data_IF_123857774792
#
_entry.id   IF_123857774792
#
_cell.length_a   1.000
_cell.length_b   1.000
_cell.length_c   1.000
_cell.angle_alpha   90.00
_cell.angle_beta   90.00
_cell.angle_gamma   90.00
#
_symmetry.space_group_name_H-M   'P 1'
#
loop_
_entity.id
_entity.type
_entity.pdbx_description
1 polymer ?
#
# COMPACT_ATOMS: atom_id res chain seq x y z
N UNK A 1 -37.25 -36.34 88.13
CA UNK A 1 -38.62 -37.15 88.92
C UNK A 1 -39.52 -37.87 87.57
N UNK A 2 -39.86 -38.82 87.67
CA UNK A 2 -40.50 -39.40 87.01
C UNK A 2 -40.77 -39.70 85.64
N UNK A 3 -40.80 -40.73 84.94
CA UNK A 3 -40.55 -42.33 84.73
C UNK A 3 -42.23 -42.07 83.72
N UNK A 4 -41.86 -43.20 82.57
CA UNK A 4 -42.63 -44.26 82.27
C UNK A 4 -43.61 -43.55 81.12
N UNK A 5 -43.63 -44.90 80.03
CA UNK A 5 -44.25 -45.93 80.12
C UNK A 5 -43.85 -46.42 78.42
N UNK A 6 -43.44 -47.71 77.91
CA UNK A 6 -43.58 -48.34 76.62
C UNK A 6 -45.08 -48.23 76.11
N UNK A 7 -44.94 -48.24 74.68
CA UNK A 7 -45.79 -48.77 73.61
C UNK A 7 -45.25 -49.28 72.46
N UNK A 8 -44.88 -50.61 72.16
CA UNK A 8 -44.82 -51.34 71.08
C UNK A 8 -45.90 -51.37 70.15
N UNK A 9 -45.52 -50.55 68.77
CA UNK A 9 -46.91 -50.77 67.93
C UNK A 9 -46.06 -51.54 66.75
N UNK A 10 -45.82 -52.91 66.45
CA UNK A 10 -45.54 -53.37 64.90
C UNK A 10 -46.34 -52.73 64.12
N UNK A 11 -45.82 -52.01 63.01
CA UNK A 11 -46.20 -51.29 62.02
C UNK A 11 -45.49 -52.10 61.08
N UNK A 12 -46.08 -52.83 60.18
CA UNK A 12 -45.69 -53.89 58.98
C UNK A 12 -45.86 -52.97 57.91
N UNK A 13 -44.81 -52.14 57.58
CA UNK A 13 -44.36 -51.30 56.22
C UNK A 13 -44.07 -52.35 55.22
N UNK A 14 -45.54 -52.63 54.46
CA UNK A 14 -45.10 -53.31 53.24
C UNK A 14 -44.33 -52.16 52.27
N UNK A 15 -43.15 -52.35 52.39
CA UNK A 15 -42.20 -51.94 50.94
C UNK A 15 -42.66 -52.30 50.02
N UNK A 16 -43.56 -51.46 49.54
CA UNK A 16 -43.65 -51.09 47.89
C UNK A 16 -42.23 -50.49 47.00
N UNK A 17 -41.65 -51.92 46.52
CA UNK A 17 -40.82 -51.46 45.47
C UNK A 17 -41.19 -50.65 44.69
N UNK A 18 -40.75 -49.26 44.74
CA UNK A 18 -40.74 -48.12 43.76
C UNK A 18 -39.43 -49.00 42.66
N UNK A 19 -40.04 -49.75 41.40
CA UNK A 19 -38.69 -49.85 40.58
C UNK A 19 -38.76 -48.52 40.07
N UNK A 20 -37.00 -47.94 40.11
CA UNK A 20 -36.90 -46.92 39.71
C UNK A 20 -36.98 -47.19 38.40
N UNK A 21 -37.57 -45.98 37.57
CA UNK A 21 -37.55 -46.24 36.31
C UNK A 21 -36.23 -45.68 36.06
N UNK A 22 -35.18 -46.32 34.88
CA UNK A 22 -34.13 -46.41 34.13
C UNK A 22 -33.80 -45.60 33.81
N UNK A 23 -33.27 -44.01 33.81
CA UNK A 23 -33.30 -42.68 33.15
C UNK A 23 -32.71 -42.79 32.29
N UNK A 24 -33.18 -42.82 30.79
CA UNK A 24 -31.91 -42.80 29.57
C UNK A 24 -31.14 -41.83 29.82
N UNK A 25 -30.18 -42.15 29.78
CA UNK A 25 -28.47 -41.23 29.67
C UNK A 25 -28.02 -40.97 28.33
N UNK A 26 -28.05 -39.93 27.87
CA UNK A 26 -27.47 -39.47 26.57
C UNK A 26 -26.18 -38.50 26.83
N UNK A 27 -25.24 -38.76 26.38
CA UNK A 27 -23.96 -38.31 26.29
C UNK A 27 -23.17 -38.02 24.51
N UNK A 28 -22.36 -37.45 24.14
CA UNK A 28 -22.14 -37.59 22.98
C UNK A 28 -20.50 -37.03 22.95
N UNK A 29 -19.68 -37.45 22.36
CA UNK A 29 -17.96 -37.52 22.66
C UNK A 29 -17.53 -37.34 20.80
N UNK A 30 -16.39 -36.61 20.91
CA UNK A 30 -15.71 -36.23 19.60
C UNK A 30 -16.40 -35.31 18.16
N UNK A 31 -17.16 -34.46 19.11
CA UNK A 31 -17.79 -34.12 18.35
C UNK A 31 -17.57 -33.06 17.43
N UNK A 32 -17.77 -32.69 15.98
CA UNK A 32 -16.54 -32.70 14.83
C UNK A 32 -17.82 -31.52 14.03
N UNK A 33 -17.55 -30.80 13.73
CA UNK A 33 -18.30 -29.87 12.32
C UNK A 33 -17.44 -29.26 11.84
N UNK A 34 -17.19 -29.04 10.05
CA UNK A 34 -16.27 -28.70 9.54
C UNK A 34 -16.38 -28.56 8.18
N UNK A 35 -16.16 -27.41 7.57
CA UNK A 35 -16.89 -26.72 6.39
C UNK A 35 -16.04 -27.33 5.70
N UNK A 36 -16.11 -27.65 4.53
CA UNK A 36 -15.47 -27.74 3.23
C UNK A 36 -15.74 -27.32 2.18
N UNK A 37 -15.43 -25.76 1.39
CA UNK A 37 -16.09 -25.33 0.01
C UNK A 37 -17.50 -25.15 0.71
N UNK A 38 -18.40 -25.30 0.20
CA UNK A 38 -20.09 -25.43 0.42
C UNK A 38 -20.66 -26.26 0.61
N UNK A 39 -20.12 -27.40 1.47
CA UNK A 39 -20.50 -28.27 2.44
C UNK A 39 -20.19 -28.38 4.13
N UNK A 40 -20.70 -28.83 4.58
CA UNK A 40 -20.61 -29.11 6.11
C UNK A 40 -20.84 -30.60 6.57
N UNK A 41 -19.67 -30.90 6.74
CA UNK A 41 -19.67 -32.53 7.75
C UNK A 41 -19.64 -32.36 9.59
N UNK A 42 -20.86 -32.94 9.65
CA UNK A 42 -20.92 -33.32 11.14
C UNK A 42 -20.80 -34.70 11.56
N UNK A 43 -19.70 -34.60 12.59
CA UNK A 43 -19.40 -35.97 12.94
C UNK A 43 -19.24 -36.21 14.73
N UNK A 44 -19.91 -37.47 15.64
CA UNK A 44 -19.76 -37.78 16.76
C UNK A 44 -20.08 -38.70 17.13
N UNK A 45 -19.87 -38.85 18.67
CA UNK A 45 -19.94 -40.32 18.84
C UNK A 45 -21.15 -40.40 19.68
N UNK A 46 -22.44 -41.19 20.14
CA UNK A 46 -23.40 -40.66 20.75
C UNK A 46 -23.50 -42.09 21.81
N UNK A 47 -23.48 -41.82 23.01
CA UNK A 47 -23.38 -42.87 23.70
C UNK A 47 -24.87 -42.55 24.47
N UNK A 48 -25.65 -44.24 24.57
CA UNK A 48 -27.15 -44.19 24.95
C UNK A 48 -26.71 -45.31 26.77
N UNK A 49 -27.58 -44.67 27.62
CA UNK A 49 -27.47 -45.97 28.74
C UNK A 49 -28.94 -45.71 28.95
N UNK A 50 -29.24 -46.64 30.23
CA UNK A 50 -30.46 -47.09 30.67
C UNK A 50 -31.52 -46.93 29.51
N UNK A 51 -31.69 -47.40 28.29
CA UNK A 51 -32.68 -47.32 27.54
C UNK A 51 -33.34 -49.10 27.55
N UNK A 52 -34.51 -49.26 28.16
CA UNK A 52 -35.06 -50.46 28.42
C UNK A 52 -35.32 -51.03 26.95
N UNK A 53 -35.15 -52.93 26.74
CA UNK A 53 -34.89 -53.15 25.38
C UNK A 53 -36.47 -53.33 24.35
N UNK A 54 -37.67 -52.25 25.39
CA UNK A 54 -38.93 -52.50 24.59
C UNK A 54 -38.88 -50.84 24.15
N UNK A 55 -38.16 -50.15 24.04
CA UNK A 55 -38.32 -48.66 23.57
C UNK A 55 -37.07 -48.86 22.59
N UNK A 56 -37.40 -47.09 21.51
CA UNK A 56 -36.67 -47.01 20.96
C UNK A 56 -36.15 -45.21 20.92
N UNK A 57 -35.58 -45.31 20.94
CA UNK A 57 -34.88 -43.79 21.05
C UNK A 57 -34.93 -42.95 19.74
N UNK A 58 -35.62 -42.11 19.26
CA UNK A 58 -35.52 -41.18 18.58
C UNK A 58 -34.78 -39.84 18.30
N UNK A 59 -33.34 -40.06 17.83
CA UNK A 59 -32.82 -38.62 18.16
C UNK A 59 -32.41 -37.83 16.77
N UNK A 60 -32.78 -36.65 16.71
CA UNK A 60 -32.96 -35.59 15.82
C UNK A 60 -31.93 -34.55 15.77
N UNK A 61 -30.35 -34.70 15.02
CA UNK A 61 -29.31 -33.75 15.59
C UNK A 61 -30.01 -32.11 14.92
N UNK A 62 -30.08 -30.98 15.64
CA UNK A 62 -30.90 -30.39 15.11
C UNK A 62 -29.57 -29.17 15.44
N UNK A 63 -29.20 -27.95 14.06
CA UNK A 63 -28.49 -27.02 13.95
C UNK A 63 -29.32 -25.51 14.14
N UNK A 64 -29.51 -24.93 14.99
CA UNK A 64 -30.24 -23.37 15.22
C UNK A 64 -29.26 -22.42 15.12
N UNK A 65 -29.56 -21.52 14.23
CA UNK A 65 -29.23 -20.16 13.83
C UNK A 65 -29.17 -18.93 14.88
N UNK A 66 -28.78 -17.86 14.98
CA UNK A 66 -29.11 -16.68 16.13
C UNK A 66 -30.75 -16.11 15.67
N UNK A 67 -30.70 -15.73 14.10
CA UNK A 67 -32.12 -15.26 13.32
C UNK A 67 -33.32 -16.66 13.44
N UNK A 68 -33.56 -17.77 14.49
CA UNK A 68 -34.53 -19.03 14.21
C UNK A 68 -34.47 -19.42 13.50
N UNK A 69 -33.20 -19.63 11.91
CA UNK A 69 -33.14 -20.80 11.00
C UNK A 69 -33.22 -21.77 11.85
N UNK A 70 -33.29 -23.43 11.33
CA UNK A 70 -33.08 -24.33 11.89
C UNK A 70 -32.63 -25.41 10.44
N UNK A 71 -32.25 -26.21 10.69
CA UNK A 71 -31.69 -27.61 10.18
C UNK A 71 -31.45 -28.93 10.54
N UNK A 72 -32.51 -29.09 10.53
CA UNK A 72 -33.12 -31.05 10.97
C UNK A 72 -31.89 -31.77 10.42
N UNK A 73 -31.27 -32.35 10.82
CA UNK A 73 -30.04 -33.67 10.09
C UNK A 73 -31.12 -34.79 10.49
N UNK A 74 -30.55 -35.86 9.50
CA UNK A 74 -30.89 -37.54 9.25
C UNK A 74 -31.38 -37.84 11.05
N UNK A 75 -32.21 -38.13 10.87
CA UNK A 75 -32.61 -38.76 12.61
C UNK A 75 -31.92 -40.12 12.48
N UNK A 76 -31.45 -40.50 13.89
CA UNK A 76 -31.05 -41.61 14.55
C UNK A 76 -32.16 -42.47 15.27
N UNK A 77 -32.54 -43.76 14.54
CA UNK A 77 -33.22 -44.27 15.64
C UNK A 77 -32.29 -45.61 15.88
N UNK A 78 -32.24 -45.79 17.45
CA UNK A 78 -31.43 -46.50 17.83
C UNK A 78 -32.34 -47.22 19.38
N UNK A 79 -31.85 -48.50 19.67
CA UNK A 79 -32.80 -49.40 20.21
C UNK A 79 -32.49 -51.04 19.82
N UNK A 80 -33.16 -51.96 21.24
CA UNK A 80 -33.25 -53.33 20.64
C UNK A 80 -33.65 -53.36 19.09
N UNK A 81 -33.32 -54.64 18.89
CA UNK A 81 -33.68 -55.11 16.81
C UNK A 81 -35.46 -55.90 17.74
N UNK A 82 -35.78 -56.02 18.66
CA UNK A 82 -36.98 -56.33 18.88
C UNK A 82 -37.88 -54.68 18.88
N UNK A 83 -37.81 -53.94 19.41
CA UNK A 83 -38.45 -52.39 19.51
C UNK A 83 -38.22 -52.11 18.39
N UNK A 84 -37.18 -52.23 17.49
CA UNK A 84 -36.77 -51.04 16.16
C UNK A 84 -38.29 -51.83 14.91
N UNK A 85 -38.14 -53.56 15.27
CA UNK A 85 -39.26 -54.24 14.60
C UNK A 85 -41.14 -53.46 15.25
N UNK A 86 -41.26 -53.59 16.03
CA UNK A 86 -42.20 -52.94 16.63
C UNK A 86 -42.71 -51.45 16.03
N UNK A 87 -41.79 -51.01 16.09
CA UNK A 87 -41.68 -49.31 15.85
C UNK A 87 -42.07 -49.36 13.97
N UNK A 88 -41.23 -50.34 13.22
CA UNK A 88 -41.62 -49.96 11.87
C UNK A 88 -42.74 -50.94 11.67
N UNK A 89 -43.29 -51.68 12.37
CA UNK A 89 -44.97 -52.77 12.15
C UNK A 89 -45.53 -51.57 12.48
N UNK A 90 -45.63 -50.89 13.63
CA UNK A 90 -46.65 -49.60 13.90
C UNK A 90 -46.72 -48.27 12.89
N UNK A 91 -45.59 -48.19 11.89
CA UNK A 91 -45.59 -47.04 10.75
C UNK A 91 -44.71 -46.17 11.21
N UNK A 92 -44.12 -46.60 12.21
CA UNK A 92 -42.96 -45.36 12.94
C UNK A 92 -41.57 -45.08 12.09
N UNK A 93 -41.44 -46.01 11.12
CA UNK A 93 -40.20 -45.37 10.25
C UNK A 93 -40.55 -45.24 8.76
N UNK A 94 -39.91 -44.74 8.64
CA UNK A 94 -40.82 -44.34 7.11
C UNK A 94 -38.99 -44.37 6.46
N UNK A 95 -38.65 -45.81 5.18
CA UNK A 95 -37.68 -45.60 4.71
C UNK A 95 -36.59 -45.12 4.38
N UNK A 96 -37.07 -43.28 4.75
CA UNK A 96 -36.34 -42.42 3.54
C UNK A 96 -35.66 -41.84 4.50
N UNK A 97 -35.80 -41.73 5.67
CA UNK A 97 -34.95 -41.04 6.58
C UNK A 97 -34.28 -41.37 7.63
N UNK A 98 -33.97 -42.62 7.62
CA UNK A 98 -32.94 -43.07 8.99
C UNK A 98 -31.74 -43.59 8.37
N UNK A 99 -30.46 -43.12 8.87
CA UNK A 99 -29.42 -43.52 8.70
C UNK A 99 -29.52 -44.77 9.32
N UNK A 100 -28.63 -45.86 8.99
CA UNK A 100 -29.01 -47.15 9.28
C UNK A 100 -29.04 -47.66 10.50
N UNK A 101 -29.95 -48.65 10.75
CA UNK A 101 -30.62 -48.78 12.38
C UNK A 101 -29.24 -49.36 13.02
N UNK A 102 -29.08 -48.41 13.87
CA UNK A 102 -27.79 -49.25 15.10
C UNK A 102 -28.58 -50.00 15.77
N UNK A 103 -28.05 -51.62 15.83
CA UNK A 103 -28.45 -52.62 16.75
C UNK A 103 -27.77 -52.39 17.83
N UNK A 104 -27.84 -52.51 19.47
CA UNK A 104 -27.57 -51.99 20.04
C UNK A 104 -26.95 -53.13 21.10
N UNK A 105 -25.16 -53.16 20.79
CA UNK A 105 -24.59 -54.41 22.35
C UNK A 105 -24.26 -53.15 22.56
N UNK A 106 -24.90 -54.01 24.41
CA UNK A 106 -24.64 -52.43 25.52
C UNK A 106 -23.26 -52.17 25.59
N UNK A 107 -23.24 -50.97 25.29
CA UNK A 107 -22.03 -50.51 25.53
C UNK A 107 -21.19 -49.93 24.48
N UNK A 108 -21.88 -49.96 23.08
CA UNK A 108 -21.05 -49.30 21.86
C UNK A 108 -21.26 -48.40 21.70
N UNK A 109 -20.34 -47.06 21.92
CA UNK A 109 -20.92 -45.85 20.85
C UNK A 109 -21.25 -45.83 19.91
N UNK A 110 -22.42 -45.13 19.53
CA UNK A 110 -23.12 -45.14 17.71
C UNK A 110 -22.35 -43.52 17.54
N UNK A 111 -21.44 -44.45 16.02
CA UNK A 111 -21.04 -42.81 14.96
C UNK A 111 -21.41 -42.71 14.45
N UNK A 112 -22.13 -41.09 14.44
CA UNK A 112 -23.15 -40.59 13.20
C UNK A 112 -21.79 -39.46 12.28
N UNK A 113 -22.48 -39.56 11.68
CA UNK A 113 -21.54 -38.71 10.17
C UNK A 113 -22.55 -38.46 8.92
N UNK A 114 -22.90 -37.33 8.73
CA UNK A 114 -23.28 -36.67 7.46
C UNK A 114 -22.56 -35.45 7.07
N UNK A 115 -22.88 -34.86 5.87
CA UNK A 115 -22.48 -33.89 5.03
C UNK A 115 -24.02 -33.48 4.41
N UNK A 116 -23.68 -32.17 4.10
CA UNK A 116 -25.24 -31.15 3.88
C UNK A 116 -24.56 -29.80 3.60
N UNK A 117 -25.31 -29.33 2.60
CA UNK A 117 -24.85 -27.76 2.05
C UNK A 117 -24.44 -26.87 3.00
N UNK A 118 -23.60 -26.32 3.44
CA UNK A 118 -23.75 -24.57 3.94
C UNK A 118 -24.06 -23.77 3.51
N UNK A 119 -24.58 -22.97 4.69
CA UNK A 119 -25.40 -21.45 4.21
C UNK A 119 -24.99 -20.69 5.35
N UNK A 120 -24.78 -19.44 5.16
CA UNK A 120 -23.95 -18.51 6.24
C UNK A 120 -24.62 -18.16 7.36
N UNK A 121 -25.77 -18.72 7.74
CA UNK A 121 -26.99 -18.95 9.07
C UNK A 121 -26.26 -19.59 9.86
N UNK A 122 -25.68 -20.00 9.19
CA UNK A 122 -24.91 -22.32 10.07
C UNK A 122 -23.89 -20.88 10.80
N UNK A 123 -23.12 -20.13 10.56
CA UNK A 123 -21.81 -19.57 11.46
C UNK A 123 -22.63 -18.88 12.94
N UNK A 124 -21.92 -19.23 13.75
CA UNK A 124 -22.01 -19.22 15.09
C UNK A 124 -23.58 -19.97 15.73
N UNK A 125 -23.69 -21.13 14.82
CA UNK A 125 -25.28 -21.33 15.24
C UNK A 125 -24.64 -22.36 16.23
N UNK A 126 -26.24 -22.89 17.42
CA UNK A 126 -25.99 -23.55 18.29
C UNK A 126 -26.32 -25.11 17.41
N UNK A 127 -25.44 -26.37 17.93
CA UNK A 127 -25.87 -27.58 17.48
C UNK A 127 -25.86 -28.50 18.85
N UNK A 128 -27.26 -29.04 18.63
CA UNK A 128 -28.30 -29.88 20.00
C UNK A 128 -28.66 -31.07 18.79
N UNK A 129 -28.65 -32.33 20.39
CA UNK A 129 -29.48 -33.45 19.66
C UNK A 129 -30.92 -33.26 20.57
N UNK A 130 -32.30 -33.27 19.78
CA UNK A 130 -33.35 -33.71 20.79
C UNK A 130 -34.12 -35.30 20.44
N UNK A 131 -33.92 -36.14 21.80
CA UNK A 131 -34.23 -36.87 21.70
C UNK A 131 -35.27 -37.48 22.56
N UNK A 132 -36.64 -38.33 21.85
CA UNK A 132 -37.44 -38.71 22.12
C UNK A 132 -37.73 -40.62 22.34
N UNK A 133 -37.83 -40.77 23.39
CA UNK A 133 -38.55 -42.42 23.95
C UNK A 133 -39.34 -43.19 23.71
N UNK A 134 -39.50 -43.99 22.97
CA UNK A 134 -40.93 -44.48 22.22
C UNK A 134 -40.67 -45.66 22.34
N UNK A 135 -41.93 -46.08 23.33
CA UNK A 135 -42.30 -47.57 23.14
C UNK A 135 -43.67 -48.45 22.92
N UNK A 136 -43.95 -49.04 22.83
CA UNK A 136 -45.27 -49.85 22.54
C UNK A 136 -46.69 -48.57 22.48
N UNK A 137 -46.90 -48.32 23.55
CA UNK A 137 -47.95 -47.33 24.39
C UNK A 137 -47.14 -45.87 25.14
N UNK A 138 -45.97 -45.43 24.71
CA UNK A 138 -45.41 -44.16 25.86
C UNK A 138 -44.61 -43.55 24.62
N UNK A 139 -44.62 -41.96 24.65
CA UNK A 139 -43.25 -41.40 24.21
C UNK A 139 -43.60 -40.93 25.38
N UNK A 140 -41.87 -40.21 25.04
CA UNK A 140 -41.37 -39.18 26.54
C UNK A 140 -40.19 -38.55 25.74
N UNK A 141 -39.70 -37.02 25.57
CA UNK A 141 -39.24 -36.24 25.36
C UNK A 141 -38.43 -35.99 26.18
N UNK A 142 -37.05 -36.56 25.89
CA UNK A 142 -35.74 -36.15 26.74
C UNK A 142 -35.65 -34.43 26.50
N UNK A 143 -34.55 -34.47 27.72
CA UNK A 143 -33.41 -33.14 27.59
C UNK A 143 -33.14 -32.99 26.37
N UNK A 144 -33.20 -32.11 25.70
CA UNK A 144 -31.96 -31.54 24.18
C UNK A 144 -30.59 -31.97 24.83
N UNK A 145 -29.59 -32.52 24.39
CA UNK A 145 -28.08 -32.81 24.36
C UNK A 145 -27.41 -31.38 23.85
N UNK A 146 -27.30 -30.41 24.63
CA UNK A 146 -26.38 -29.75 23.89
C UNK A 146 -24.56 -30.04 23.41
N UNK A 147 -24.73 -30.03 21.81
CA UNK A 147 -22.98 -30.48 21.85
C UNK A 147 -21.92 -29.11 21.50
N UNK A 148 -22.49 -28.38 20.66
CA UNK A 148 -22.00 -27.21 20.40
C UNK A 148 -22.51 -26.04 20.58
N UNK A 149 -22.38 -24.89 21.29
CA UNK A 149 -22.87 -23.39 21.39
C UNK A 149 -22.81 -22.61 20.17
N UNK A 150 -21.57 -22.84 19.56
CA UNK A 150 -21.31 -22.24 18.29
C UNK A 150 -20.73 -23.02 17.67
N UNK A 151 -21.20 -23.16 16.27
CA UNK A 151 -20.56 -23.72 14.89
C UNK A 151 -19.33 -22.69 14.50
N UNK A 152 -18.19 -22.73 14.11
CA UNK A 152 -17.27 -22.07 14.04
C UNK A 152 -16.95 -22.70 12.22
N UNK A 153 -17.63 -22.25 11.43
CA UNK A 153 -17.64 -23.03 10.15
C UNK A 153 -16.58 -21.67 9.37
N UNK A 154 -16.67 -20.41 9.15
CA UNK A 154 -15.82 -19.74 8.99
C UNK A 154 -14.53 -20.08 8.97
N UNK A 155 -14.05 -19.87 7.16
CA UNK A 155 -12.69 -20.11 6.97
C UNK A 155 -11.59 -18.94 7.39
N UNK A 156 -10.58 -19.54 7.93
CA UNK A 156 -9.77 -18.18 8.06
C UNK A 156 -9.72 -17.40 7.10
N UNK A 157 -9.81 -17.64 6.37
CA UNK A 157 -9.97 -16.19 4.54
C UNK A 157 -10.87 -15.69 5.09
N UNK A 158 -12.08 -16.16 5.21
CA UNK A 158 -13.17 -14.93 5.76
C UNK A 158 -13.20 -14.01 6.98
N UNK A 159 -12.55 -15.03 7.99
CA UNK A 159 -12.31 -14.15 9.38
C UNK A 159 -11.16 -13.29 9.05
N UNK A 160 -10.42 -13.91 8.59
CA UNK A 160 -9.02 -12.51 8.21
C UNK A 160 -9.17 -11.09 7.53
N UNK A 161 -9.09 -10.07 8.22
CA UNK A 161 -9.28 -8.31 8.02
C UNK A 161 -7.91 -8.05 7.51
N UNK A 162 -7.54 -7.86 6.10
CA UNK A 162 -6.39 -7.66 5.51
C UNK A 162 -5.88 -6.29 6.17
N UNK A 163 -4.50 -5.86 6.39
CA UNK A 163 -4.19 -4.40 6.64
C UNK A 163 -3.38 -4.16 5.46
N UNK A 164 -3.77 -3.16 4.76
CA UNK A 164 -3.77 -2.64 3.20
C UNK A 164 -2.75 -1.14 3.81
N UNK A 165 -1.75 -1.00 3.53
CA UNK A 165 -1.16 0.50 3.29
C UNK A 165 -1.89 1.66 2.49
N UNK A 166 -1.54 2.29 2.55
CA UNK A 166 -2.44 3.82 2.12
C UNK A 166 -1.57 3.43 0.53
N UNK A 167 -1.41 4.50 -0.30
CA UNK A 167 -1.14 4.76 -2.15
C UNK A 167 0.01 5.55 -1.59
N UNK A 168 0.98 5.29 -2.07
CA UNK A 168 1.75 6.46 -2.03
C UNK A 168 1.89 7.75 -3.10
N UNK A 169 1.73 8.79 -2.79
CA UNK A 169 2.41 9.79 -3.92
C UNK A 169 3.08 9.15 -4.75
N UNK A 170 2.91 9.08 -5.85
CA UNK A 170 4.24 8.77 -6.80
C UNK A 170 4.11 10.51 -7.58
N UNK A 171 4.92 11.47 -6.95
CA UNK A 171 5.73 12.65 -6.65
C UNK A 171 7.30 12.42 -7.40
N UNK A 172 7.95 12.62 -8.59
CA UNK A 172 8.99 12.41 -9.00
C UNK A 172 9.51 12.96 -8.22
N UNK A 173 11.16 12.37 -7.73
CA UNK A 173 12.26 13.67 -7.24
C UNK A 173 12.61 14.52 -7.53
N UNK A 174 12.46 14.74 -8.79
CA UNK A 174 12.51 15.87 -9.24
C UNK A 174 11.93 16.89 -9.24
N UNK A 175 10.77 16.57 -9.83
CA UNK A 175 9.84 17.19 -9.49
C UNK A 175 9.58 18.39 -7.95
N UNK A 176 9.85 17.37 -6.89
CA UNK A 176 10.01 17.86 -5.56
C UNK A 176 11.06 18.80 -5.15
N UNK A 177 12.47 17.98 -6.09
CA UNK A 177 13.46 19.56 -6.40
C UNK A 177 13.21 20.73 -7.03
N UNK A 178 12.20 20.71 -8.18
CA UNK A 178 12.00 21.74 -9.14
C UNK A 178 11.23 22.50 -8.31
N UNK A 179 10.92 22.74 -7.26
CA UNK A 179 10.05 23.63 -6.22
C UNK A 179 10.77 24.44 -5.95
N UNK A 180 12.10 23.92 -5.02
CA UNK A 180 13.35 24.52 -4.92
C UNK A 180 14.16 24.90 -5.35
N UNK A 181 14.30 24.27 -6.34
CA UNK A 181 15.40 24.97 -8.08
C UNK A 181 14.70 25.23 -8.77
N UNK A 182 14.56 27.18 -9.12
CA UNK A 182 14.33 27.23 -10.34
C UNK A 182 15.04 27.07 -11.71
N UNK A 183 16.36 26.42 -11.56
CA UNK A 183 17.17 26.44 -12.22
C UNK A 183 16.97 24.75 -13.03
N UNK A 184 15.74 24.14 -12.61
CA UNK A 184 15.10 22.79 -13.17
C UNK A 184 14.00 23.28 -13.67
N UNK A 185 14.15 22.56 -14.87
CA UNK A 185 12.81 22.70 -15.94
C UNK A 185 12.60 21.42 -16.84
N UNK A 186 11.14 21.21 -17.10
CA UNK A 186 10.62 20.29 -17.94
C UNK A 186 11.09 19.82 -18.94
N UNK A 187 11.90 19.30 -19.81
CA UNK A 187 12.45 18.69 -21.05
C UNK A 187 11.24 19.17 -22.04
N UNK A 188 11.01 20.03 -22.66
CA UNK A 188 10.14 19.74 -24.09
C UNK A 188 10.23 19.73 -25.53
N UNK A 189 11.56 18.92 -25.29
CA UNK A 189 12.57 18.64 -26.93
C UNK A 189 13.30 19.40 -27.12
N UNK A 190 13.31 20.83 -26.86
CA UNK A 190 14.62 21.92 -27.22
C UNK A 190 14.97 22.90 -25.97
N UNK A 191 15.81 23.81 -25.72
CA UNK A 191 16.04 24.15 -25.14
C UNK A 191 15.27 26.14 -25.13
N UNK A 192 14.29 25.91 -26.00
CA UNK A 192 13.77 27.25 -26.07
C UNK A 192 14.31 28.03 -27.61
N UNK A 193 13.52 28.73 -27.73
CA UNK A 193 13.93 30.32 -28.41
C UNK A 193 14.98 31.29 -27.87
N UNK A 194 15.70 31.94 -28.58
CA UNK A 194 16.32 32.84 -28.19
C UNK A 194 15.61 33.80 -26.92
N UNK A 195 14.39 34.19 -26.78
CA UNK A 195 13.47 34.95 -26.36
C UNK A 195 13.63 34.33 -24.49
N UNK A 196 13.47 32.53 -24.98
CA UNK A 196 13.22 31.62 -23.25
C UNK A 196 14.57 31.83 -22.87
N UNK A 197 15.68 32.11 -24.16
CA UNK A 197 17.05 31.71 -22.99
C UNK A 197 17.07 33.32 -22.44
N UNK A 198 17.05 34.01 -22.85
CA UNK A 198 17.28 35.80 -22.17
C UNK A 198 16.26 35.49 -20.66
N UNK A 199 14.47 34.91 -20.94
CA UNK A 199 14.07 35.10 -19.56
C UNK A 199 14.62 33.67 -18.65
N UNK A 200 15.15 32.74 -19.09
CA UNK A 200 15.75 31.79 -18.17
C UNK A 200 16.84 32.31 -17.65
N UNK A 201 17.68 33.18 -18.39
CA UNK A 201 18.63 33.95 -17.69
C UNK A 201 18.32 35.20 -16.83
N UNK A 202 17.51 35.38 -16.82
CA UNK A 202 17.02 36.21 -15.59
C UNK A 202 15.77 35.68 -14.90
N UNK A 203 14.98 34.56 -14.48
CA UNK A 203 14.28 33.76 -13.55
C UNK A 203 14.69 33.12 -13.27
N UNK A 204 15.54 32.21 -14.02
CA UNK A 204 15.47 30.78 -13.59
C UNK A 204 17.12 29.55 -13.86
N UNK A 205 17.77 30.35 -13.22
CA UNK A 205 19.04 30.19 -13.94
C UNK A 205 19.76 29.94 -12.77
N UNK A 206 20.78 28.61 -12.84
CA UNK A 206 22.07 28.65 -11.49
C UNK A 206 23.44 30.00 -12.03
N UNK A 207 23.87 30.86 -11.56
CA UNK A 207 24.91 32.09 -12.09
C UNK A 207 26.02 31.63 -11.75
N UNK A 208 27.03 31.26 -12.04
CA UNK A 208 29.07 31.13 -12.01
C UNK A 208 29.39 32.28 -12.60
N UNK A 209 30.43 33.23 -11.74
CA UNK A 209 30.53 34.29 -11.79
C UNK A 209 32.35 33.94 -12.02
N UNK A 210 33.01 34.92 -12.96
CA UNK A 210 34.40 35.35 -13.40
C UNK A 210 34.67 36.30 -13.03
N UNK A 211 36.26 36.29 -12.92
CA UNK A 211 37.20 37.96 -12.44
C UNK A 211 37.17 38.37 -13.90
N UNK A 212 36.91 39.55 -13.69
CA UNK A 212 37.72 40.34 -14.57
C UNK A 212 38.18 39.68 -16.10
N UNK A 213 38.44 39.68 -17.21
CA UNK A 213 38.78 39.25 -18.35
C UNK A 213 39.28 37.57 -17.99
N UNK A 214 39.11 37.19 -16.87
CA UNK A 214 39.34 35.17 -16.87
C UNK A 214 37.71 34.82 -17.63
N UNK A 215 38.51 33.32 -17.62
CA UNK A 215 37.73 32.38 -18.73
C UNK A 215 37.98 31.14 -17.34
N UNK A 216 38.11 31.36 -16.64
CA UNK A 216 38.73 30.30 -15.18
C UNK A 216 37.60 29.99 -13.68
N UNK A 217 37.12 28.98 -14.14
CA UNK A 217 36.00 29.02 -12.94
C UNK A 217 36.97 28.97 -11.27
N UNK A 218 36.81 30.02 -10.53
CA UNK A 218 37.36 30.39 -9.58
C UNK A 218 36.40 30.13 -8.55
N UNK A 219 36.42 28.87 -7.55
CA UNK A 219 35.42 28.46 -6.64
C UNK A 219 35.52 29.29 -5.28
N UNK A 220 36.36 30.09 -5.06
CA UNK A 220 36.69 31.24 -4.33
C UNK A 220 35.83 32.63 -4.90
N UNK A 221 35.57 32.85 -6.01
CA UNK A 221 34.88 34.32 -6.59
C UNK A 221 33.13 34.23 -5.75
N UNK A 222 33.37 35.31 -5.40
CA UNK A 222 31.39 35.56 -5.24
C UNK A 222 31.14 34.25 -4.62
N UNK A 223 30.12 33.72 -4.82
CA UNK A 223 29.22 32.14 -4.29
C UNK A 223 29.45 31.49 -5.51
N UNK A 224 29.94 31.12 -5.86
CA UNK A 224 30.36 29.98 -7.16
C UNK A 224 31.02 28.72 -6.10
N UNK A 225 31.52 28.47 -5.35
CA UNK A 225 31.76 26.98 -4.87
C UNK A 225 30.20 27.08 -4.26
N UNK A 226 29.41 27.56 -3.67
CA UNK A 226 28.30 27.35 -2.69
C UNK A 226 27.13 27.26 -4.25
N UNK A 227 27.11 27.64 -5.33
CA UNK A 227 26.09 27.28 -6.58
C UNK A 227 27.46 26.08 -7.28
N UNK A 228 27.95 25.92 -7.25
CA UNK A 228 28.55 24.52 -7.98
C UNK A 228 28.02 23.41 -6.89
N UNK A 229 28.48 23.17 -5.90
CA UNK A 229 28.44 22.19 -5.17
C UNK A 229 26.98 22.00 -4.82
N UNK A 230 25.92 23.29 -5.07
CA UNK A 230 24.24 22.95 -5.51
C UNK A 230 24.44 22.66 -6.08
N UNK A 231 24.43 22.45 -7.02
CA UNK A 231 24.15 22.25 -8.66
C UNK A 231 24.59 20.86 -8.67
N UNK A 232 25.79 20.06 -8.77
CA UNK A 232 26.41 18.96 -8.17
C UNK A 232 25.56 18.22 -7.41
N UNK A 233 25.12 18.88 -6.34
CA UNK A 233 24.20 18.08 -4.90
C UNK A 233 22.73 17.44 -5.85
N UNK A 234 22.25 18.69 -6.90
CA UNK A 234 20.98 18.20 -7.31
C UNK A 234 21.21 17.53 -8.42
N UNK A 235 21.90 17.63 -9.16
CA UNK A 235 22.64 16.53 -10.58
C UNK A 235 22.61 15.31 -9.95
N UNK A 236 23.33 14.80 -8.80
CA UNK A 236 23.87 13.58 -8.13
C UNK A 236 22.22 12.15 -7.44
N UNK A 237 21.39 13.63 -6.48
CA UNK A 237 19.90 13.06 -6.45
C UNK A 237 19.20 13.27 -7.84
N UNK A 238 19.34 13.44 -8.69
CA UNK A 238 17.87 13.10 -9.92
C UNK A 238 18.99 11.65 -10.53
N UNK A 239 20.39 11.81 -10.96
CA UNK A 239 21.13 10.31 -11.10
C UNK A 239 20.97 9.35 -10.45
N UNK A 240 20.33 9.15 -9.39
CA UNK A 240 20.52 8.14 -8.01
C UNK A 240 18.62 8.01 -8.30
N UNK A 241 18.12 8.29 -8.81
CA UNK A 241 16.64 8.29 -8.70
C UNK A 241 16.25 7.56 -10.09
N UNK A 242 15.31 6.71 -9.92
CA UNK A 242 14.76 5.75 -10.60
C UNK A 242 13.43 6.31 -11.61
N UNK A 243 12.84 7.47 -10.94
CA UNK A 243 12.08 8.11 -11.94
C UNK A 243 12.03 9.69 -12.42
N UNK A 244 13.49 9.85 -12.61
CA UNK A 244 13.75 11.44 -13.09
C UNK A 244 14.87 11.08 -13.90
N UNK A 245 15.55 11.89 -14.86
CA UNK A 245 16.68 12.00 -15.55
C UNK A 245 16.62 13.17 -15.95
N UNK A 246 18.48 13.25 -16.32
CA UNK A 246 18.53 14.42 -16.79
C UNK A 246 18.71 14.70 -18.18
N UNK A 247 17.73 15.55 -19.19
CA UNK A 247 17.12 15.41 -20.54
C UNK A 247 18.16 16.46 -21.26
N UNK A 248 18.81 17.80 -20.32
CA UNK A 248 19.68 18.27 -21.06
C UNK A 248 20.10 19.46 -20.18
N UNK A 249 21.35 19.91 -20.47
CA UNK A 249 22.24 20.97 -19.52
C UNK A 249 22.31 22.33 -20.62
N UNK A 250 21.44 23.40 -20.46
CA UNK A 250 22.09 24.94 -21.64
C UNK A 250 22.60 25.33 -20.42
N UNK A 251 24.25 25.69 -20.98
CA UNK A 251 24.86 26.78 -21.01
C UNK A 251 25.15 27.85 -21.53
N UNK A 252 25.13 29.28 -21.04
CA UNK A 252 25.32 30.38 -20.87
C UNK A 252 26.57 30.75 -20.85
N UNK A 253 27.20 31.41 -21.84
CA UNK A 253 28.32 32.04 -21.59
C UNK A 253 28.00 33.48 -21.83
N UNK A 254 28.28 34.61 -20.68
CA UNK A 254 28.39 36.22 -21.15
C UNK A 254 29.22 36.74 -20.50
N UNK A 255 29.41 38.12 -21.26
CA UNK A 255 30.25 39.38 -21.49
C UNK A 255 29.78 40.36 -20.84
N UNK A 256 30.56 40.82 -20.36
CA UNK A 256 30.64 42.77 -20.07
C UNK A 256 30.74 43.37 -20.96
N UNK A 257 29.14 44.78 -21.57
CA UNK A 257 29.26 45.39 -22.80
C UNK A 257 30.66 46.07 -22.86
N UNK A 258 31.78 46.46 -21.99
CA UNK A 258 32.74 46.81 -21.94
C UNK A 258 34.32 46.28 -22.93
N UNK A 259 33.78 45.76 -23.71
CA UNK A 259 35.25 45.30 -24.64
C UNK A 259 34.37 45.42 -26.04
N UNK A 260 34.96 44.80 -27.24
CA UNK A 260 34.69 44.45 -28.15
C UNK A 260 33.93 43.56 -28.20
N UNK A 261 32.97 43.87 -29.65
CA UNK A 261 31.84 42.67 -29.67
C UNK A 261 32.93 40.97 -29.91
N UNK A 262 33.89 41.42 -30.83
CA UNK A 262 34.65 39.67 -31.23
C UNK A 262 35.30 39.41 -30.08
N UNK A 263 36.22 40.48 -29.10
CA UNK A 263 36.77 39.52 -27.83
C UNK A 263 35.50 39.27 -26.87
N UNK A 264 34.39 40.25 -26.92
CA UNK A 264 33.28 39.93 -25.94
C UNK A 264 32.87 38.24 -26.30
N UNK A 265 32.50 38.16 -27.38
CA UNK A 265 31.83 36.68 -28.39
C UNK A 265 33.05 35.61 -27.98
N UNK A 266 34.36 35.54 -27.65
CA UNK A 266 35.30 34.77 -27.65
C UNK A 266 35.10 34.30 -25.97
N UNK A 267 35.12 35.38 -25.36
CA UNK A 267 35.07 35.22 -23.64
C UNK A 267 34.17 34.45 -23.59
N UNK A 268 32.73 35.07 -23.85
CA UNK A 268 31.55 34.69 -23.39
C UNK A 268 31.59 32.84 -23.96
N UNK A 269 31.94 32.64 -24.95
CA UNK A 269 32.30 31.37 -25.47
C UNK A 269 33.12 30.20 -24.97
N UNK A 270 34.07 30.80 -24.45
CA UNK A 270 35.10 30.22 -23.42
C UNK A 270 34.72 29.90 -21.89
N UNK A 271 34.03 31.12 -22.01
CA UNK A 271 33.39 31.02 -20.25
C UNK A 271 32.40 29.70 -19.85
N UNK A 272 31.41 29.25 -21.24
CA UNK A 272 30.09 28.51 -21.50
C UNK A 272 31.12 27.18 -21.30
N UNK A 273 32.18 26.76 -22.40
CA UNK A 273 32.68 25.96 -22.66
C UNK A 273 33.54 25.64 -21.27
N UNK A 274 34.51 26.31 -20.40
CA UNK A 274 34.93 25.86 -18.83
C UNK A 274 33.80 25.30 -17.97
N UNK A 275 32.64 26.04 -18.48
CA UNK A 275 31.53 25.45 -17.41
C UNK A 275 31.74 24.40 -17.37
N UNK A 276 31.13 23.86 -18.81
CA UNK A 276 30.76 22.55 -19.26
C UNK A 276 32.04 21.09 -18.67
N UNK A 277 32.86 22.02 -18.83
CA UNK A 277 34.51 21.05 -18.55
C UNK A 277 33.95 20.41 -16.96
N UNK A 278 33.68 21.60 -16.74
CA UNK A 278 33.93 21.60 -14.96
C UNK A 278 32.68 20.87 -14.45
N UNK A 279 31.74 20.83 -14.68
CA UNK A 279 30.89 19.96 -14.82
C UNK A 279 30.39 18.22 -14.93
N UNK A 280 31.27 18.43 -16.34
CA UNK A 280 31.61 16.72 -16.93
C UNK A 280 32.99 16.27 -15.70
N UNK A 281 33.87 16.86 -15.82
CA UNK A 281 34.88 16.28 -14.86
C UNK A 281 34.40 15.82 -13.58
N UNK A 282 33.24 16.35 -12.62
CA UNK A 282 32.59 15.80 -11.27
C UNK A 282 31.60 15.31 -11.71
N UNK A 283 30.86 15.04 -13.18
CA UNK A 283 29.66 13.89 -12.83
C UNK A 283 30.20 13.08 -14.01
N UNK A 284 29.41 12.11 -14.06
CA UNK A 284 29.33 10.92 -15.44
C UNK A 284 28.38 11.56 -16.48
N UNK A 285 28.01 12.83 -16.63
CA UNK A 285 27.28 13.05 -17.92
C UNK A 285 28.68 13.27 -19.39
N UNK A 286 27.66 12.37 -19.91
CA UNK A 286 28.43 12.96 -21.23
C UNK A 286 28.15 14.44 -22.11
N UNK A 287 29.12 14.57 -23.16
CA UNK A 287 29.12 16.10 -23.71
C UNK A 287 27.36 16.62 -24.23
N UNK A 288 26.90 15.22 -24.96
CA UNK A 288 26.23 14.89 -26.08
C UNK A 288 24.53 15.37 -24.77
N UNK A 289 24.72 15.75 -23.38
CA UNK A 289 23.83 15.97 -22.28
C UNK A 289 23.85 17.89 -22.50
N UNK A 290 25.04 18.71 -22.97
CA UNK A 290 25.42 19.95 -22.83
C UNK A 290 24.84 20.89 -24.06
N UNK A 291 24.27 22.10 -24.39
CA UNK A 291 24.25 22.97 -25.10
C UNK A 291 24.57 23.77 -24.64
N UNK A 292 25.56 24.38 -25.35
CA UNK A 292 26.13 26.30 -25.61
C UNK A 292 25.71 27.03 -26.14
N UNK A 293 25.23 28.14 -25.38
CA UNK A 293 24.89 29.02 -26.08
C UNK A 293 25.56 29.92 -25.75
N UNK A 294 25.72 30.88 -26.53
CA UNK A 294 26.90 32.73 -26.33
C UNK A 294 26.16 33.83 -26.75
N UNK A 295 25.66 34.50 -25.52
CA UNK A 295 25.28 35.82 -25.51
C UNK A 295 25.71 37.12 -25.55
N UNK A 296 26.88 36.87 -26.25
CA UNK A 296 28.23 37.83 -26.14
C UNK A 296 27.72 38.94 -24.97
N UNK A 297 26.78 39.86 -24.83
CA UNK A 297 26.56 40.93 -23.71
C UNK A 297 25.21 40.96 -23.83
N UNK A 298 25.09 40.57 -21.80
CA UNK A 298 23.99 40.32 -21.46
C UNK A 298 23.23 41.54 -21.48
N UNK A 299 22.77 42.37 -22.54
CA UNK A 299 22.01 43.82 -22.98
C UNK A 299 20.29 43.48 -22.16
N UNK A 300 19.82 42.52 -22.19
CA UNK A 300 18.59 42.17 -21.09
C UNK A 300 19.03 42.80 -20.04
N UNK A 301 19.63 42.13 -19.15
CA UNK A 301 20.01 42.16 -17.84
C UNK A 301 20.60 43.91 -17.27
N UNK A 302 21.44 43.91 -18.31
CA UNK A 302 22.06 45.39 -18.09
C UNK A 302 20.57 46.34 -18.26
N UNK A 303 19.48 46.11 -18.92
CA UNK A 303 18.38 47.14 -18.94
C UNK A 303 17.67 46.67 -17.44
N UNK A 304 17.60 45.53 -17.01
CA UNK A 304 16.83 45.31 -16.03
C UNK A 304 17.30 45.97 -14.61
N UNK A 305 18.91 46.07 -14.76
CA UNK A 305 19.93 46.82 -13.52
C UNK A 305 19.62 48.00 -13.70
N UNK A 306 19.37 48.69 -14.93
CA UNK A 306 19.14 50.08 -15.05
C UNK A 306 17.72 50.49 -14.61
N UNK A 307 16.46 49.55 -14.95
CA UNK A 307 15.28 49.75 -14.61
C UNK A 307 15.12 49.75 -13.38
N UNK A 308 15.75 49.30 -12.30
CA UNK A 308 15.88 49.02 -10.85
C UNK A 308 16.64 50.06 -9.90
N UNK A 309 17.11 50.39 -10.50
CA UNK A 309 18.03 51.51 -10.29
C UNK A 309 17.53 53.04 -9.92
N UNK A 310 18.50 53.75 -9.11
CA UNK A 310 17.51 55.22 -8.89
C UNK A 310 19.13 56.23 -9.80
N UNK A 311 19.67 55.27 -10.55
CA UNK A 311 20.69 56.19 -11.81
C UNK A 311 19.90 56.85 -12.49
N UNK A 312 20.91 58.47 -12.65
CA UNK A 312 20.60 59.40 -13.22
C UNK A 312 20.51 59.01 -14.90
N UNK A 313 19.39 59.40 -15.23
CA UNK A 313 19.68 59.47 -16.82
C UNK A 313 19.22 57.97 -17.32
N UNK A 314 18.19 57.51 -16.32
CA UNK A 314 18.08 55.90 -16.08
C UNK A 314 16.94 56.06 -17.64
N UNK A 315 16.29 56.48 -18.06
CA UNK A 315 15.20 56.68 -19.06
C UNK A 315 15.71 56.96 -20.19
N UNK A 316 16.77 57.15 -20.50
CA UNK A 316 17.67 57.39 -21.66
C UNK A 316 18.52 56.50 -21.38
N UNK A 317 18.84 56.10 -21.14
CA UNK A 317 19.85 54.62 -21.06
C UNK A 317 19.08 53.47 -21.35
N UNK A 318 17.83 53.15 -20.59
CA UNK A 318 17.09 51.87 -21.48
C UNK A 318 16.41 52.52 -22.83
N UNK A 319 16.30 53.90 -23.56
CA UNK A 319 16.10 53.88 -25.03
C UNK A 319 16.96 53.86 -25.49
N UNK A 320 18.47 54.14 -25.35
CA UNK A 320 19.38 53.50 -25.55
C UNK A 320 19.53 52.11 -26.01
N UNK A 321 19.36 51.44 -25.60
CA UNK A 321 19.81 49.76 -24.88
C UNK A 321 18.24 49.31 -25.96
N UNK A 322 17.06 49.90 -25.94
CA UNK A 322 15.90 49.24 -26.43
C UNK A 322 16.21 49.55 -28.11
N UNK A 323 16.48 50.42 -28.65
CA UNK A 323 16.50 51.29 -29.80
C UNK A 323 17.81 51.28 -30.91
N UNK A 324 18.95 51.57 -29.86
CA UNK A 324 20.25 51.54 -31.04
C UNK A 324 20.57 50.44 -31.18
N UNK A 325 21.25 49.95 -32.86
CA UNK A 325 21.77 48.72 -32.96
C UNK A 325 23.15 48.18 -31.74
N UNK A 326 23.67 47.20 -31.61
CA UNK A 326 24.66 47.04 -31.34
C UNK A 326 25.77 47.39 -31.35
N UNK A 327 25.57 47.95 -33.53
CA UNK A 327 26.62 48.37 -34.08
C UNK A 327 25.88 48.91 -35.34
N UNK A 328 26.48 50.07 -35.53
CA UNK A 328 25.56 50.94 -37.04
C UNK A 328 26.99 51.06 -37.77
N UNK A 329 27.05 50.29 -38.84
CA UNK A 329 28.36 50.12 -40.16
C UNK A 329 28.06 52.05 -40.91
N UNK A 330 27.06 52.26 -40.59
CA UNK A 330 27.20 53.53 -41.76
C UNK A 330 27.72 54.83 -40.64
N UNK A 331 27.02 54.90 -39.45
CA UNK A 331 27.18 56.22 -38.30
C UNK A 331 28.13 55.64 -37.75
N UNK A 332 29.08 54.68 -37.80
CA UNK A 332 30.21 53.83 -37.44
C UNK A 332 30.06 54.23 -35.28
N UNK A 333 29.35 53.93 -34.55
CA UNK A 333 28.87 53.99 -33.31
C UNK A 333 27.77 53.04 -33.33
N UNK A 334 28.06 52.36 -32.13
CA UNK A 334 27.07 51.14 -31.73
C UNK A 334 26.36 51.37 -30.74
N UNK A 335 25.44 51.17 -29.91
CA UNK A 335 24.85 51.28 -28.63
C UNK A 335 26.00 51.42 -27.50
N UNK A 336 26.80 50.72 -26.90
CA UNK A 336 28.01 51.07 -26.24
C UNK A 336 28.21 52.42 -26.84
N UNK A 337 28.61 52.95 -27.68
CA UNK A 337 29.68 54.23 -28.08
C UNK A 337 28.23 55.11 -27.71
N UNK A 338 26.90 54.95 -28.21
CA UNK A 338 25.98 55.93 -27.56
C UNK A 338 25.89 56.03 -26.20
N UNK A 339 26.02 55.37 -25.58
CA UNK A 339 25.93 55.47 -24.08
C UNK A 339 27.02 56.37 -23.44
N UNK A 340 28.55 56.05 -23.83
CA UNK A 340 30.01 56.69 -23.53
C UNK A 340 29.66 57.75 -24.32
N UNK A 341 28.44 58.38 -24.97
CA UNK A 341 28.28 59.89 -25.15
C UNK A 341 27.22 60.55 -24.37
N UNK A 342 26.82 59.76 -23.91
CA UNK A 342 25.08 60.17 -23.04
C UNK A 342 25.78 61.02 -22.05
N UNK A 343 25.57 61.79 -21.67
CA UNK A 343 25.42 63.40 -20.53
C UNK A 343 27.08 63.46 -20.28
N UNK A 344 27.88 63.45 -21.18
CA UNK A 344 29.29 62.95 -20.70
C UNK A 344 30.11 62.45 -19.85
N UNK A 345 29.37 60.77 -20.57
CA UNK A 345 29.85 59.62 -20.18
C UNK A 345 29.43 59.19 -19.03
N UNK A 346 28.63 59.99 -17.85
CA UNK A 346 28.40 59.97 -16.80
C UNK A 346 27.47 58.70 -16.38
N UNK A 347 26.32 58.10 -17.21
CA UNK A 347 25.70 57.12 -17.31
C UNK A 347 26.78 55.79 -16.88
N UNK A 348 27.73 55.81 -18.23
CA UNK A 348 28.21 54.90 -18.56
C UNK A 348 29.23 54.58 -17.05
N UNK A 349 29.88 55.46 -17.01
CA UNK A 349 30.65 55.42 -15.53
C UNK A 349 30.38 54.79 -14.41
N UNK A 350 28.78 55.40 -14.23
CA UNK A 350 28.07 54.31 -13.12
C UNK A 350 27.74 53.06 -13.40
N UNK A 351 27.22 52.89 -14.48
CA UNK A 351 27.31 51.48 -15.00
C UNK A 351 28.36 50.82 -14.74
N UNK A 352 29.46 51.09 -15.51
CA UNK A 352 30.79 50.24 -15.89
C UNK A 352 31.30 50.24 -14.52
N UNK A 353 31.26 51.19 -13.13
CA UNK A 353 31.37 50.58 -11.76
C UNK A 353 30.09 49.68 -10.92
N UNK A 354 28.71 49.57 -11.10
CA UNK A 354 28.23 49.41 -10.46
C UNK A 354 27.40 48.14 -11.08
N UNK A 355 27.38 48.47 -12.33
CA UNK A 355 26.52 46.64 -13.11
C UNK A 355 27.00 46.27 -14.12
N UNK A 356 28.12 46.66 -14.73
CA UNK A 356 29.09 45.67 -15.38
C UNK A 356 29.57 44.85 -14.94
N UNK A 357 30.36 44.66 -13.50
CA UNK A 357 30.73 44.04 -12.75
C UNK A 357 30.20 42.68 -12.42
N UNK A 358 28.20 43.19 -12.49
CA UNK A 358 27.24 42.15 -12.35
C UNK A 358 26.91 40.82 -13.53
N UNK A 359 27.38 41.82 -15.02
CA UNK A 359 27.33 41.22 -16.34
C UNK A 359 28.53 40.11 -16.78
N UNK A 360 29.93 40.78 -15.94
CA UNK A 360 31.09 40.50 -16.28
C UNK A 360 31.31 38.65 -16.07
N UNK A 361 30.28 38.58 -15.68
CA UNK A 361 29.81 37.41 -14.23
C UNK A 361 29.51 36.13 -14.99
N UNK A 362 29.00 35.79 -15.88
CA UNK A 362 27.75 34.90 -15.80
C UNK A 362 28.03 33.84 -17.38
N UNK A 363 28.47 32.80 -16.19
CA UNK A 363 27.98 31.42 -16.69
C UNK A 363 26.68 31.29 -16.30
N UNK A 364 25.64 31.02 -17.26
CA UNK A 364 24.09 30.74 -16.52
C UNK A 364 24.23 29.42 -16.81
N UNK A 365 23.43 28.69 -15.70
CA UNK A 365 23.07 27.12 -16.03
C UNK A 365 21.44 27.03 -15.52
N UNK A 366 21.10 26.19 -16.88
CA UNK A 366 19.83 25.83 -16.54
C UNK A 366 19.91 24.14 -17.06
N UNK A 367 19.22 23.40 -16.09
CA UNK A 367 18.82 21.94 -16.41
C UNK A 367 17.15 21.41 -16.43
N UNK A 368 17.26 20.81 -17.49
CA UNK A 368 16.26 20.25 -18.03
C UNK A 368 15.72 18.83 -17.97
N UNK A 369 15.00 18.57 -17.61
CA UNK A 369 14.91 17.07 -16.82
C UNK A 369 13.24 16.21 -17.28
N UNK A 370 13.61 14.84 -17.45
CA UNK A 370 12.34 14.41 -18.09
C UNK A 370 12.05 13.50 -16.56
N UNK A 371 10.92 13.84 -16.15
CA UNK A 371 9.96 12.68 -14.46
C UNK A 371 9.38 11.93 -15.46
N UNK A 372 9.33 10.58 -14.99
CA UNK A 372 8.87 9.14 -14.93
C UNK A 372 8.25 8.30 -13.72
N UNK A 373 7.01 8.60 -13.27
CA UNK A 373 7.14 7.77 -12.21
C UNK A 373 7.69 6.47 -11.68
N UNK A 374 8.04 5.89 -10.56
CA UNK A 374 8.22 4.89 -10.35
C UNK A 374 7.49 3.89 -10.57
N UNK A 375 7.98 2.58 -11.36
CA UNK A 375 6.84 1.60 -12.14
C UNK A 375 6.81 0.88 -10.71
N UNK A 376 7.77 0.54 -10.04
CA UNK A 376 7.36 -0.21 -8.74
C UNK A 376 5.89 0.33 -7.85
N UNK A 377 6.48 1.99 -7.48
CA UNK A 377 5.02 2.50 -7.05
C UNK A 377 4.08 2.30 -7.76
N UNK A 378 4.29 2.70 -8.84
CA UNK A 378 2.45 2.57 -9.60
C UNK A 378 2.00 1.20 -9.44
N UNK A 379 2.87 -0.11 -9.77
CA UNK A 379 2.44 -1.13 -9.91
C UNK A 379 2.04 -1.37 -8.42
N UNK A 380 2.65 -0.94 -7.06
CA UNK A 380 2.00 -1.40 -5.90
C UNK A 380 0.30 -0.57 -5.71
N UNK A 381 0.75 0.85 -5.99
CA UNK A 381 -0.88 1.57 -5.99
C UNK A 381 -2.01 0.83 -6.74
N UNK A 382 -1.55 0.20 -7.98
CA UNK A 382 -2.56 -0.58 -8.37
C UNK A 382 -2.96 -1.65 -8.04
N UNK A 383 -2.04 -2.59 -7.19
CA UNK A 383 -2.33 -3.29 -6.38
C UNK A 383 -3.02 -3.64 -4.76
N UNK A 384 -2.38 -2.26 -4.36
CA UNK A 384 -3.15 -1.73 -3.57
C UNK A 384 -5.26 -1.25 -3.95
N UNK A 385 -5.36 -1.25 -5.26
CA UNK A 385 -7.10 -0.99 -5.31
C UNK A 385 -7.59 -2.07 -5.91
N UNK A 386 -6.42 -3.10 -6.58
CA UNK A 386 -6.85 -3.76 -6.56
C UNK A 386 -7.41 -5.02 -5.41
N UNK A 387 -6.66 -4.85 -4.68
CA UNK A 387 -7.02 -5.63 -3.27
C UNK A 387 -8.41 -5.00 -2.59
N UNK A 388 -8.24 -3.76 -2.54
CA UNK A 388 -9.69 -3.19 -2.04
C UNK A 388 -10.92 -3.39 -2.78
N UNK A 389 -10.62 -3.95 -3.67
CA UNK A 389 -11.78 -4.49 -4.98
C UNK A 389 -12.03 -5.82 -4.82
N UNK A 390 -11.07 -6.44 -4.25
CA UNK A 390 -11.37 -7.87 -3.90
C UNK A 390 -10.81 -8.58 -5.02
N UNK A 391 -9.81 -8.25 -6.15
CA UNK A 391 -9.28 -8.99 -7.26
C UNK A 391 -7.96 -8.97 -6.85
N UNK A 392 -7.82 -9.87 -6.11
CA UNK A 392 -6.62 -10.73 -5.26
C UNK A 392 -5.43 -11.56 -6.72
N UNK A 393 -6.11 -12.38 -7.88
CA UNK A 393 -5.54 -12.72 -8.81
C UNK A 393 -4.57 -11.59 -9.77
N UNK A 394 -5.42 -10.30 -9.89
CA UNK A 394 -4.95 -9.38 -10.74
C UNK A 394 -3.81 -8.74 -10.31
N UNK A 395 -4.32 -8.40 -8.63
CA UNK A 395 -2.87 -7.47 -7.72
C UNK A 395 -1.53 -8.55 -7.10
N UNK A 396 -1.64 -10.29 -7.37
CA UNK A 396 -0.62 -10.76 -7.63
C UNK A 396 0.12 -10.91 -9.00
N UNK A 397 -0.38 -10.97 -9.56
CA UNK A 397 0.09 -10.28 -10.99
C UNK A 397 0.64 -9.12 -11.08
N UNK A 398 0.29 -7.97 -10.91
CA UNK A 398 0.57 -6.63 -11.55
C UNK A 398 1.51 -6.68 -9.98
N UNK A 399 1.64 -7.60 -9.14
CA UNK A 399 2.73 -7.16 -7.89
C UNK A 399 4.28 -8.04 -8.72
N UNK A 400 4.27 -8.76 -9.53
CA UNK A 400 4.77 -9.73 -10.38
C UNK A 400 6.06 -8.51 -10.47
N UNK A 401 7.41 -8.92 -10.31
CA UNK A 401 8.83 -8.70 -10.29
C UNK A 401 8.79 -7.67 -9.26
N UNK A 402 7.89 -6.64 -8.95
CA UNK A 402 7.79 -5.54 -7.58
C UNK A 402 8.84 -6.32 -6.67
N UNK A 403 9.81 -5.06 -6.50
CA UNK A 403 10.95 -5.28 -5.68
C UNK A 403 10.67 -4.31 -4.10
N UNK A 404 9.55 -3.54 -4.68
CA UNK A 404 9.28 -2.67 -3.23
C UNK A 404 9.03 -3.21 -1.96
N UNK A 405 9.58 -2.83 -0.83
CA UNK A 405 9.83 -3.72 0.80
C UNK A 405 7.90 -3.72 1.24
N UNK A 406 7.39 -3.23 0.56
CA UNK A 406 5.50 -3.59 0.87
C UNK A 406 5.20 -4.59 0.15
N UNK A 407 5.89 -5.00 -1.19
CA UNK A 407 5.15 -5.44 -2.23
C UNK A 407 4.71 -6.87 -1.57
N UNK A 408 5.80 -7.89 -0.73
CA UNK A 408 5.30 -8.87 -0.55
C UNK A 408 4.58 -9.25 0.78
N UNK A 409 4.44 -7.81 1.66
CA UNK A 409 2.78 -7.90 2.19
C UNK A 409 1.74 -7.82 1.57
N UNK A 410 1.42 -7.49 0.84
CA UNK A 410 0.38 -6.85 -0.40
C UNK A 410 0.13 -8.45 -1.09
N UNK A 411 1.30 -9.08 -1.38
CA UNK A 411 1.21 -10.78 -2.24
C UNK A 411 0.81 -11.35 -1.32
N UNK A 412 0.99 -11.57 0.34
CA UNK A 412 0.80 -12.13 1.36
C UNK A 412 -0.69 -12.01 1.75
N UNK A 413 -1.78 -10.94 1.75
CA UNK A 413 -3.14 -10.09 1.81
C UNK A 413 -3.34 -11.38 0.88
N UNK A 414 -3.02 -11.57 -0.69
CA UNK A 414 -3.79 -12.16 -1.61
C UNK A 414 -2.96 -13.54 -1.51
N UNK A 415 -2.26 -14.23 -1.06
CA UNK A 415 -2.45 -15.40 -0.54
C UNK A 415 -3.48 -15.89 0.49
N UNK A 416 -3.03 -15.28 1.33
CA UNK A 416 -3.74 -15.46 2.36
C UNK A 416 -5.63 -15.26 1.91
N UNK A 417 -6.50 -14.57 1.40
CA UNK A 417 -7.21 -14.24 0.87
C UNK A 417 -8.06 -15.33 0.07
N UNK A 418 -7.11 -16.25 -0.66
CA UNK A 418 -7.00 -17.21 -1.65
C UNK A 418 -6.53 -18.17 -0.88
N UNK A 419 -6.66 -18.42 0.68
CA UNK A 419 -6.67 -19.78 1.35
C UNK A 419 -5.10 -20.27 1.69
N UNK A 420 -4.37 -20.04 1.19
CA UNK A 420 -3.05 -20.29 0.95
C UNK A 420 -2.18 -20.04 2.24
N UNK A 421 -2.64 -19.60 3.18
CA UNK A 421 -1.92 -19.92 4.73
C UNK A 421 -0.34 -19.62 4.82
N UNK A 422 0.34 -20.99 4.36
CA UNK A 422 1.58 -21.12 4.75
C UNK A 422 2.66 -19.98 3.63
N UNK A 423 2.21 -19.62 2.60
CA UNK A 423 2.50 -18.55 1.64
C UNK A 423 2.09 -16.92 2.05
N UNK A 424 1.14 -16.91 2.59
CA UNK A 424 0.74 -16.04 3.56
C UNK A 424 1.62 -15.41 4.50
N UNK A 425 1.84 -16.60 5.47
CA UNK A 425 3.23 -16.33 6.75
C UNK A 425 4.75 -15.89 6.39
N UNK A 426 5.34 -16.82 5.00
CA UNK A 426 6.51 -16.41 4.50
C UNK A 426 6.88 -15.30 4.20
N UNK A 427 5.48 -15.02 3.26
CA UNK A 427 5.86 -13.41 2.65
C UNK A 427 5.34 -12.29 3.82
N UNK A 428 4.56 -12.64 4.78
CA UNK A 428 4.74 -11.43 6.01
C UNK A 428 6.11 -11.48 6.66
N UNK A 429 6.23 -12.35 7.00
CA UNK A 429 7.58 -12.86 7.55
C UNK A 429 8.47 -12.16 6.95
N UNK A 430 8.84 -12.12 5.35
CA UNK A 430 9.77 -11.20 4.66
C UNK A 430 9.46 -9.99 4.70
N UNK A 431 7.99 -9.48 4.46
CA UNK A 431 7.89 -7.95 5.05
C UNK A 431 8.19 -7.27 6.39
N UNK A 432 7.95 -7.95 7.16
CA UNK A 432 8.27 -7.74 8.36
C UNK A 432 9.90 -7.55 8.25
N UNK A 433 10.92 -8.23 7.22
CA UNK A 433 12.54 -8.38 7.67
C UNK A 433 12.71 -7.21 6.96
N UNK A 434 11.82 -6.69 6.04
CA UNK A 434 11.85 -5.68 5.09
C UNK A 434 11.43 -4.24 5.31
N UNK A 435 10.67 -4.35 6.93
CA UNK A 435 10.53 -2.86 7.55
C UNK A 435 9.07 -2.29 6.71
N UNK A 436 8.13 -3.24 6.56
CA UNK A 436 6.84 -3.13 6.49
C UNK A 436 6.06 -2.66 7.84
N UNK A 437 5.97 -1.26 7.93
CA UNK A 437 4.78 -1.42 9.23
C UNK A 437 3.76 -2.18 9.36
N UNK A 438 3.14 -2.51 8.22
CA UNK A 438 1.44 -3.35 7.92
C UNK A 438 1.85 -4.60 8.61
N UNK A 439 2.89 -5.04 7.65
CA UNK A 439 3.18 -6.71 7.83
C UNK A 439 2.76 -7.53 9.18
N UNK A 440 3.45 -7.00 10.48
CA UNK A 440 3.44 -7.00 11.49
C UNK A 440 1.69 -7.52 12.04
N UNK A 441 0.93 -6.49 11.30
CA UNK A 441 -0.51 -7.03 12.04
C UNK A 441 -1.30 -7.73 11.15
N UNK A 442 -0.54 -7.92 10.02
CA UNK A 442 -1.30 -9.12 8.98
C UNK A 442 -0.49 -10.36 9.65
N UNK A 443 0.37 -10.42 9.56
CA UNK A 443 1.00 -11.55 10.27
C UNK A 443 0.71 -12.36 11.64
N UNK A 444 0.40 -11.14 12.45
CA UNK A 444 -0.33 -11.50 14.01
C UNK A 444 -1.78 -12.30 13.67
N UNK A 445 -2.54 -11.64 12.91
CA UNK A 445 -3.80 -11.75 12.84
C UNK A 445 -4.31 -13.14 11.75
N UNK A 446 -3.04 -14.33 10.65
CA UNK A 446 -3.06 -14.94 10.07
C UNK A 446 -2.34 -16.00 11.61
N UNK A 447 -1.71 -15.68 12.74
CA UNK A 447 -1.07 -16.78 13.66
C UNK A 447 -2.11 -16.98 14.28
N UNK A 448 -2.98 -15.74 15.07
CA UNK A 448 -4.22 -16.06 15.92
C UNK A 448 -5.19 -17.10 15.28
N UNK A 449 -5.26 -17.10 13.40
CA UNK A 449 -6.35 -18.05 12.86
C UNK A 449 -5.58 -19.00 12.91
N UNK A 450 -4.96 -18.94 13.11
CA UNK A 450 -4.38 -20.95 12.37
C UNK A 450 -4.26 -21.54 13.79
N UNK A 451 -4.58 -20.94 14.89
CA UNK A 451 -4.30 -21.06 16.84
C UNK A 451 -5.78 -21.54 17.02
N UNK A 452 -6.74 -21.35 16.33
CA UNK A 452 -8.18 -21.85 15.89
C UNK A 452 -8.71 -22.50 15.46
N UNK A 453 -7.75 -23.05 14.36
CA UNK A 453 -7.80 -24.05 13.72
C UNK A 453 -7.19 -25.78 14.26
N UNK A 454 -6.61 -25.69 15.31
CA UNK A 454 -6.00 -26.70 16.13
C UNK A 454 -6.79 -26.67 17.34
#
# INVERSE_FOLDING_TARGET
>A
MKCSVLLCGLLLMQAVGLSAKEQVRLSADDVKMVRSEDSVRVSFRLNVGGLGRDYVLKVTPLLRGKGGQEACLPKLNYGSRRAQIVEWREGGMKKTQAVAPAYNKAGEALLYTHTFPYADWMEGAAFRLEAQRAGCCSKETLPPLRLLDKAMLATPAELFVPVVPRSEPVIPVVEQLAQENKFLGVWTGSVGTKEDIDRYKDEATLVVYFPVGSVRVVPEFENNRANLEHLLSVLDKIAASKDSRIAKILVVGSASPDGSAELNSRIAGKRAQVLVDHIMSRTMLASSFFEVSNDQVAWGILRRLVADSDMDSRQEVMNIIDTAPVWDATKKVGRLGLLMKLNGGKPYHHMKQHFFPKLRNAGYIKVFYEAQPDPELVSLNKAIDLLQAKQYAEALHTLQGNTHFRADNLRGVCHMMNGDMEKARTLFQKAVSAGDPEAPKNLKQLEELQGRSR
#
